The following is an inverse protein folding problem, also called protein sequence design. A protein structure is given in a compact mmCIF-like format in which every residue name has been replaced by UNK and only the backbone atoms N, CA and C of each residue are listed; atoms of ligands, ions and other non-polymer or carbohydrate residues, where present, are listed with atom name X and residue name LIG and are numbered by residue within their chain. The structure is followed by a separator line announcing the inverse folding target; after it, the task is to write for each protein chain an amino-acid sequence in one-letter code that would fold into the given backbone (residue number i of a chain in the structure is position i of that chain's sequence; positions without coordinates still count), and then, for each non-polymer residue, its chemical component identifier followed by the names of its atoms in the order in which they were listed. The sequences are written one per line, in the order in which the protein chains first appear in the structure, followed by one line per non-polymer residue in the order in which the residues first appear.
data_IF_458077280572
#
_entry.id   IF_458077280572
#
_cell.length_a   1.000
_cell.length_b   1.000
_cell.length_c   1.000
_cell.angle_alpha   90.00
_cell.angle_beta   90.00
_cell.angle_gamma   90.00
#
_symmetry.space_group_name_H-M   'P 1'
#
loop_
_entity.id
_entity.type
_entity.pdbx_description
1 polymer ?
#
# COMPACT_ATOMS: atom_id res chain seq x y z
N UNK A 1 -18.83 4.37 -1.24
CA UNK A 1 -18.75 3.87 0.01
C UNK A 1 -17.83 2.33 0.45
N UNK A 2 -18.82 1.51 0.49
CA UNK A 2 -18.06 0.25 1.25
C UNK A 2 -16.68 -0.34 0.44
N UNK A 3 -16.94 -0.56 -0.17
CA UNK A 3 -15.78 -1.42 -0.82
C UNK A 3 -14.37 -0.35 -0.78
N UNK A 4 -14.79 0.66 -1.40
CA UNK A 4 -13.51 1.79 -1.27
C UNK A 4 -13.19 2.18 0.23
N UNK A 5 -13.81 1.88 1.69
CA UNK A 5 -13.04 1.99 3.17
C UNK A 5 -12.43 0.65 2.77
N UNK A 6 -12.91 -0.39 2.37
CA UNK A 6 -12.03 -2.18 2.36
C UNK A 6 -10.50 -1.54 1.85
N UNK A 7 -11.02 -0.94 0.59
CA UNK A 7 -9.52 -0.59 -0.21
C UNK A 7 -8.57 0.15 0.61
N UNK A 8 -9.21 1.53 0.76
CA UNK A 8 -8.42 2.18 1.71
C UNK A 8 -7.35 1.44 2.61
N UNK A 9 -8.31 0.98 3.43
CA UNK A 9 -7.39 0.11 4.97
C UNK A 9 -6.77 -1.13 4.66
N UNK A 10 -7.19 -1.71 3.45
CA UNK A 10 -6.31 -3.01 3.06
C UNK A 10 -4.87 -2.46 2.56
N UNK A 11 -5.03 -0.83 1.47
CA UNK A 11 -3.86 -0.17 0.83
C UNK A 11 -2.74 0.39 1.67
N UNK A 12 -3.41 0.72 2.54
CA UNK A 12 -2.43 1.20 4.05
C UNK A 12 -1.99 0.24 4.71
N UNK A 13 -2.30 -0.52 5.40
CA UNK A 13 -2.60 -1.71 5.72
C UNK A 13 -0.94 -2.46 5.16
N UNK A 14 -0.97 -2.58 3.60
CA UNK A 14 0.27 -3.15 2.49
C UNK A 14 1.14 -1.94 2.61
N UNK A 15 1.03 -1.11 2.30
CA UNK A 15 2.02 0.03 2.14
C UNK A 15 2.79 0.17 3.22
N UNK A 16 2.30 0.39 4.57
CA UNK A 16 2.95 0.65 5.91
C UNK A 16 4.02 -0.63 5.83
N UNK A 17 3.15 -1.92 5.75
CA UNK A 17 3.78 -3.05 5.92
C UNK A 17 4.70 -3.47 5.33
N UNK A 18 4.86 -2.94 3.67
CA UNK A 18 6.22 -3.13 2.50
C UNK A 18 6.98 -1.90 3.44
N UNK A 19 6.72 -0.63 3.62
CA UNK A 19 7.50 0.43 3.75
C UNK A 19 8.70 0.26 4.99
N UNK A 20 7.49 -0.41 6.52
CA UNK A 20 7.96 -0.94 7.60
C UNK A 20 9.06 -2.24 7.22
N UNK A 21 9.02 -2.86 6.84
CA UNK A 21 9.79 -4.17 6.59
C UNK A 21 11.03 -3.64 5.47
N UNK A 22 11.05 -2.93 4.73
CA UNK A 22 12.33 -2.24 3.40
C UNK A 22 12.64 -1.20 4.56
N UNK A 23 12.74 -0.59 5.26
CA UNK A 23 13.46 0.06 6.58
C UNK A 23 13.72 -1.02 7.51
N UNK A 24 13.11 -1.74 7.97
CA UNK A 24 13.90 -2.98 8.99
C UNK A 24 15.07 -3.31 8.71
N UNK A 25 14.55 -4.67 7.10
CA UNK A 25 15.37 -5.73 6.90
C UNK A 25 16.43 -4.92 5.80
N UNK A 26 17.58 -4.30 6.18
CA UNK A 26 18.42 -3.29 5.27
C UNK A 26 19.34 -4.03 4.92
N UNK A 27 19.82 -5.39 5.41
CA UNK A 27 21.35 -6.06 5.12
C UNK A 27 20.80 -6.81 3.42
N UNK A 28 19.52 -7.40 4.09
CA UNK A 28 18.88 -8.07 2.39
C UNK A 28 18.14 -7.83 1.18
N UNK A 29 19.63 -7.67 0.26
CA UNK A 29 18.68 -7.16 -0.37
C UNK A 29 17.79 -7.97 -1.36
N UNK A 30 17.44 -9.40 -1.51
CA UNK A 30 16.87 -9.35 -1.92
C UNK A 30 14.95 -9.43 -1.64
N UNK A 31 15.10 -9.64 0.21
CA UNK A 31 13.84 -9.30 1.32
C UNK A 31 13.69 -7.90 0.66
N UNK A 32 14.61 -6.76 0.33
CA UNK A 32 14.02 -5.55 -0.39
C UNK A 32 13.49 -5.65 -1.33
N UNK A 33 13.36 -6.42 -2.35
CA UNK A 33 12.93 -6.07 -3.60
C UNK A 33 11.16 -6.60 -3.29
N UNK A 34 11.06 -7.66 -2.38
CA UNK A 34 10.00 -8.09 -2.26
C UNK A 34 8.95 -7.14 -1.19
N UNK A 35 9.56 -6.15 -0.36
CA UNK A 35 9.28 -5.08 0.65
C UNK A 35 8.96 -4.19 -0.04
N UNK A 36 9.58 -3.82 -1.26
CA UNK A 36 9.32 -2.83 -2.09
C UNK A 36 8.23 -3.08 -3.29
N UNK A 37 8.13 -4.22 -3.91
CA UNK A 37 7.26 -4.51 -4.14
C UNK A 37 5.63 -4.46 -3.65
N UNK A 38 5.91 -4.77 -2.35
CA UNK A 38 4.16 -4.92 -1.70
C UNK A 38 4.02 -3.67 -1.15
N UNK A 39 5.01 -2.53 -0.93
CA UNK A 39 4.75 -1.10 -0.92
C UNK A 39 4.22 -0.31 -2.02
N UNK A 40 4.76 -0.57 -3.23
CA UNK A 40 4.27 -0.11 -4.37
C UNK A 40 3.30 -0.67 -5.10
N UNK A 41 2.44 -2.55 -4.68
CA UNK A 41 1.27 -2.39 -4.83
C UNK A 41 0.20 -1.94 -3.88
N UNK A 42 0.82 -1.87 -2.80
CA UNK A 42 0.41 -0.72 -1.21
C UNK A 42 -0.47 0.99 -1.73
N UNK A 43 0.66 1.18 -2.23
CA UNK A 43 0.68 2.46 -3.35
C UNK A 43 -0.42 2.62 -4.11
N UNK A 44 -0.35 1.51 -5.18
CA UNK A 44 -1.16 2.03 -6.03
C UNK A 44 -2.74 1.78 -5.63
N UNK A 45 -3.02 0.87 -4.98
CA UNK A 45 -4.13 0.47 -3.95
C UNK A 45 -4.78 1.68 -3.39
N UNK A 46 -3.61 2.72 -2.47
CA UNK A 46 -4.43 3.55 -1.61
C UNK A 46 -4.86 5.12 -2.61
N UNK A 47 -3.47 4.65 -4.10
CA UNK A 47 -4.23 5.82 -4.62
C UNK A 47 -5.16 6.06 -5.61
N UNK A 48 -5.61 4.42 -5.71
CA UNK A 48 -6.61 4.37 -6.68
C UNK A 48 -7.86 4.45 -6.27
N UNK A 49 -7.52 3.70 -4.44
CA UNK A 49 -9.07 3.89 -4.00
C UNK A 49 -8.81 5.64 -3.25
N UNK A 50 -8.04 6.16 -2.99
CA UNK A 50 -8.30 7.97 -2.74
C UNK A 50 -8.60 8.25 -4.59
N UNK A 51 -8.42 8.23 -5.49
CA UNK A 51 -8.75 8.78 -6.37
C UNK A 51 -10.29 8.61 -6.66
N UNK A 52 -10.76 7.06 -6.22
CA UNK A 52 -12.13 6.77 -6.61
C UNK A 52 -12.97 8.01 -5.50
N UNK A 53 -12.80 7.69 -4.16
CA UNK A 53 -13.37 8.73 -3.26
C UNK A 53 -13.45 10.38 -3.49
N UNK A 54 -12.34 10.86 -4.35
CA UNK A 54 -12.40 12.09 -4.90
C UNK A 54 -12.96 12.46 -5.91
N UNK A 55 -13.47 11.70 -6.81
CA UNK A 55 -14.16 11.94 -7.75
C UNK A 55 -15.45 11.29 -7.91
N UNK A 56 -15.58 10.47 -7.18
CA UNK A 56 -16.82 9.73 -7.04
C UNK A 56 -17.33 9.83 -5.86
N UNK A 57 -17.16 10.58 -4.91
CA UNK A 57 -16.99 10.55 -3.51
C UNK A 57 -17.23 9.32 -2.55
N UNK A 58 -17.46 9.12 -1.59
CA UNK A 58 -16.85 8.14 -0.62
C UNK A 58 -17.96 6.65 -0.66
#
# INVERSE_FOLDING_TARGET
MIITIFALVAGIAILGGGLYYLVKDKEDRESRKIYLITALVGAAITIGAVMKAAVFGL
#
